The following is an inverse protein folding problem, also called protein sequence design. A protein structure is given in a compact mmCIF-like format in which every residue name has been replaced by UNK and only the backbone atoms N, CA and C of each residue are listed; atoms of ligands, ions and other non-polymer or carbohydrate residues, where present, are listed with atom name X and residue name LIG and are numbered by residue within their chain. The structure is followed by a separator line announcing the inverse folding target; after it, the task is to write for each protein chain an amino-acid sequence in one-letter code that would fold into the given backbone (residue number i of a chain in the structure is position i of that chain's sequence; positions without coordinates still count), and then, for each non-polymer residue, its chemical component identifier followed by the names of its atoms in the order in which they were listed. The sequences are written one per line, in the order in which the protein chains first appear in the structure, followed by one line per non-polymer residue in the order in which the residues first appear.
data_IF_622983312859
#
_entry.id   IF_622983312859
#
_cell.length_a   1.000
_cell.length_b   1.000
_cell.length_c   1.000
_cell.angle_alpha   90.00
_cell.angle_beta   90.00
_cell.angle_gamma   90.00
#
_symmetry.space_group_name_H-M   'P 1'
#
loop_
_entity.id
_entity.type
_entity.pdbx_description
1 polymer ?
#
# COMPACT_ATOMS: atom_id res chain seq x y z
N UNK A 1 -0.58 25.34 11.08
CA UNK A 1 -1.90 24.73 10.90
C UNK A 1 -2.32 24.02 12.07
N UNK A 2 -3.97 23.88 11.95
CA UNK A 2 -4.77 22.63 13.25
C UNK A 2 -4.91 21.56 12.29
N UNK A 3 -4.72 20.47 12.82
CA UNK A 3 -4.93 19.15 12.07
C UNK A 3 -6.88 19.55 11.42
N UNK A 4 -6.62 18.86 9.89
CA UNK A 4 -8.09 18.96 9.70
C UNK A 4 -8.28 17.39 9.20
N UNK A 5 -9.89 17.03 9.42
CA UNK A 5 -10.30 15.70 9.06
C UNK A 5 -11.48 15.97 7.92
N UNK A 6 -11.91 14.96 7.05
CA UNK A 6 -12.48 15.00 6.13
C UNK A 6 -13.66 13.88 5.84
N UNK A 7 -14.71 13.82 5.38
CA UNK A 7 -15.62 13.08 5.33
C UNK A 7 -16.16 12.69 3.71
N UNK A 8 -16.25 11.21 3.57
CA UNK A 8 -16.59 11.13 2.23
C UNK A 8 -17.63 11.55 1.49
N UNK A 9 -19.01 11.84 2.33
CA UNK A 9 -20.02 12.60 2.21
C UNK A 9 -19.79 14.53 1.43
N UNK A 10 -19.22 14.93 2.75
CA UNK A 10 -18.91 16.73 2.51
C UNK A 10 -17.63 16.48 1.23
N UNK A 11 -16.92 16.09 1.69
CA UNK A 11 -15.40 16.45 1.08
C UNK A 11 -14.70 15.88 -0.12
N UNK A 12 -15.77 14.55 -0.44
CA UNK A 12 -15.35 13.83 -1.17
C UNK A 12 -14.37 12.77 -1.12
N UNK A 13 -13.72 12.65 0.05
CA UNK A 13 -12.86 11.96 0.34
C UNK A 13 -12.89 12.15 2.18
N UNK A 14 -12.38 10.27 2.68
CA UNK A 14 -12.49 10.22 4.36
C UNK A 14 -11.00 10.27 4.12
N UNK A 15 -10.11 11.45 5.00
CA UNK A 15 -9.20 11.50 5.04
C UNK A 15 -8.82 12.18 6.76
N UNK A 16 -7.37 12.73 6.76
CA UNK A 16 -6.95 13.37 7.88
C UNK A 16 -5.42 14.18 7.66
N UNK A 17 -5.77 15.62 7.58
CA UNK A 17 -4.51 16.23 7.41
C UNK A 17 -3.95 16.95 8.28
N UNK A 18 -2.43 16.20 8.60
CA UNK A 18 -1.50 16.55 9.97
C UNK A 18 -0.66 17.72 8.89
N UNK A 19 -0.50 19.10 9.15
CA UNK A 19 0.25 19.81 8.43
C UNK A 19 1.39 19.67 9.41
N UNK A 20 3.06 19.88 8.67
CA UNK A 20 4.47 19.77 9.14
C UNK A 20 4.43 21.17 9.75
N UNK A 21 4.55 20.74 11.53
CA UNK A 21 4.68 21.53 12.51
C UNK A 21 5.86 22.69 12.32
N UNK A 22 6.83 21.93 11.19
CA UNK A 22 8.06 23.33 10.91
C UNK A 22 7.52 24.14 9.45
N UNK A 23 6.94 23.73 8.67
CA UNK A 23 6.68 23.83 7.60
C UNK A 23 6.97 23.47 6.50
N UNK A 24 6.07 23.03 5.56
CA UNK A 24 6.23 22.22 4.51
C UNK A 24 5.68 22.81 3.03
N UNK A 25 5.97 22.40 1.96
CA UNK A 25 5.44 22.81 1.13
C UNK A 25 5.02 21.90 0.16
N UNK A 26 5.09 20.64 0.25
CA UNK A 26 5.00 19.39 -0.36
C UNK A 26 4.59 18.36 0.53
N UNK A 27 3.59 17.40 -0.02
CA UNK A 27 3.08 16.90 0.67
C UNK A 27 3.08 15.31 0.04
N UNK A 28 2.82 14.32 1.24
CA UNK A 28 2.72 13.10 0.84
C UNK A 28 0.98 12.75 1.49
N UNK A 29 0.24 12.00 0.17
CA UNK A 29 -0.40 11.13 0.66
C UNK A 29 -0.21 9.92 1.51
N UNK A 30 -0.81 9.49 2.33
CA UNK A 30 -0.69 8.24 3.18
C UNK A 30 -1.76 6.71 3.39
N UNK A 31 -1.44 6.10 2.69
CA UNK A 31 -2.70 4.71 2.63
C UNK A 31 -1.94 3.95 3.98
N UNK A 32 -3.03 4.29 5.16
CA UNK A 32 -2.37 3.59 6.09
C UNK A 32 -3.26 2.80 7.18
N UNK A 33 -4.04 2.16 6.45
CA UNK A 33 -5.15 1.57 7.23
C UNK A 33 -6.41 1.82 7.49
N UNK A 34 -7.39 1.68 8.45
CA UNK A 34 -8.58 1.50 8.60
C UNK A 34 -9.24 3.05 9.31
N UNK A 35 -8.35 3.49 9.76
CA UNK A 35 -8.56 4.81 10.20
C UNK A 35 -7.45 6.27 9.75
N UNK A 36 -7.36 6.82 9.23
CA UNK A 36 -6.45 8.51 8.76
C UNK A 36 -6.06 8.89 10.08
N UNK A 37 -6.79 8.38 11.19
CA UNK A 37 -6.73 9.33 12.61
C UNK A 37 -6.47 8.06 13.53
N UNK A 38 -6.18 7.08 13.05
CA UNK A 38 -5.82 5.66 14.56
C UNK A 38 -3.96 6.28 14.56
N UNK A 39 -3.86 4.87 15.35
CA UNK A 39 -2.55 5.14 15.60
C UNK A 39 -1.34 4.42 14.54
N UNK A 40 -1.73 3.98 13.92
CA UNK A 40 -0.85 3.65 12.85
C UNK A 40 -0.60 4.79 11.67
N UNK A 41 -1.39 5.24 11.10
CA UNK A 41 -1.73 6.39 10.40
C UNK A 41 -1.04 7.79 11.59
N UNK A 42 -1.24 8.38 12.63
CA UNK A 42 -0.02 8.97 13.28
C UNK A 42 1.58 8.74 13.37
N UNK A 43 1.59 7.29 13.19
CA UNK A 43 2.97 7.20 13.26
C UNK A 43 4.10 7.18 11.97
N UNK A 44 3.14 6.49 10.91
CA UNK A 44 3.13 6.93 9.26
C UNK A 44 3.43 8.93 9.08
N UNK A 45 2.41 9.75 9.58
CA UNK A 45 2.60 10.67 9.35
C UNK A 45 3.52 11.90 10.50
N UNK A 46 3.97 11.01 11.43
CA UNK A 46 5.10 11.47 12.18
C UNK A 46 6.43 11.45 11.81
N UNK A 47 6.64 9.99 10.98
CA UNK A 47 7.82 10.08 10.03
C UNK A 47 7.83 10.50 8.96
N UNK A 48 6.72 10.96 8.44
CA UNK A 48 6.72 11.67 6.75
C UNK A 48 7.42 13.17 7.64
N UNK A 49 6.71 13.51 8.65
CA UNK A 49 6.79 14.97 9.40
C UNK A 49 8.11 15.25 9.42
N UNK A 50 9.26 14.08 10.10
CA UNK A 50 10.22 13.71 10.03
C UNK A 50 11.24 14.31 9.04
N UNK A 51 10.70 13.67 7.45
CA UNK A 51 11.04 13.86 6.45
C UNK A 51 10.69 14.75 5.38
N UNK A 52 10.21 16.05 6.35
CA UNK A 52 9.97 17.52 6.00
C UNK A 52 9.06 17.33 5.31
N UNK A 53 7.69 16.68 4.92
CA UNK A 53 6.55 16.53 4.27
C UNK A 53 5.23 17.40 5.13
N UNK A 54 4.27 17.50 4.35
CA UNK A 54 2.48 17.60 4.36
C UNK A 54 2.21 16.65 4.82
N UNK A 55 1.23 15.75 5.54
CA UNK A 55 0.55 14.59 5.47
C UNK A 55 -0.91 14.35 5.20
N UNK A 56 -1.31 14.26 3.88
CA UNK A 56 -3.01 13.65 4.10
C UNK A 56 -3.24 12.35 4.54
N UNK A 57 -3.20 11.06 5.31
CA UNK A 57 -3.73 10.26 5.79
C UNK A 57 -5.08 10.10 5.44
N UNK A 58 -5.01 9.03 4.29
CA UNK A 58 -6.74 8.44 3.91
C UNK A 58 -6.78 7.40 4.17
N UNK A 59 -8.05 6.75 4.19
CA UNK A 59 -8.47 5.38 3.89
C UNK A 59 -10.16 5.38 3.05
N UNK A 60 -10.12 3.66 2.62
CA UNK A 60 -11.75 3.85 2.53
C UNK A 60 -13.00 4.17 3.35
N UNK A 61 -13.17 4.58 3.87
CA UNK A 61 -14.14 4.53 5.13
C UNK A 61 -14.13 4.41 6.35
N UNK A 62 -14.89 5.51 7.45
CA UNK A 62 -14.96 5.10 8.63
C UNK A 62 -14.45 3.95 9.22
N UNK A 63 -13.80 3.58 9.90
CA UNK A 63 -13.08 2.14 10.28
C UNK A 63 -13.20 0.82 9.54
N UNK A 64 -13.34 1.07 8.32
CA UNK A 64 -13.57 0.19 7.09
C UNK A 64 -12.32 -0.08 6.22
N UNK A 65 -11.70 -1.04 6.33
CA UNK A 65 -10.81 -1.28 4.72
C UNK A 65 -11.40 -1.86 3.50
N UNK A 66 -12.65 -1.99 4.19
CA UNK A 66 -13.22 -2.99 2.82
C UNK A 66 -12.94 -2.03 1.37
N UNK A 67 -12.27 -2.77 0.57
CA UNK A 67 -12.49 -1.95 -1.09
C UNK A 67 -12.85 -2.86 -2.01
N UNK A 68 -14.50 -2.08 -2.27
CA UNK A 68 -15.27 -2.65 -3.24
C UNK A 68 -15.81 -1.12 -4.21
N UNK A 69 -14.97 -1.65 -5.26
CA UNK A 69 -14.79 -0.47 -6.10
C UNK A 69 -14.71 0.85 -5.63
N UNK A 70 -14.00 0.97 -5.21
CA UNK A 70 -12.94 2.25 -4.17
C UNK A 70 -12.96 3.51 -5.72
N UNK A 71 -13.52 4.60 -5.26
CA UNK A 71 -13.63 5.05 -6.21
C UNK A 71 -12.01 5.69 -6.24
N UNK A 72 -11.44 6.09 -7.40
CA UNK A 72 -10.20 6.87 -7.71
C UNK A 72 -10.34 8.24 -7.74
N UNK A 73 -11.24 8.71 -7.81
CA UNK A 73 -11.92 10.32 -7.58
C UNK A 73 -11.48 10.43 -6.36
N UNK A 74 -11.71 9.55 -5.45
CA UNK A 74 -11.46 10.11 -3.81
C UNK A 74 -10.04 10.81 -3.95
N UNK A 75 -8.93 10.19 -4.38
CA UNK A 75 -7.71 10.57 -4.79
C UNK A 75 -7.69 11.60 -5.41
N UNK A 76 -7.98 11.84 -6.14
CA UNK A 76 -8.00 13.47 -6.90
C UNK A 76 -8.59 14.15 -6.58
N UNK A 77 -9.49 14.04 -5.70
CA UNK A 77 -10.46 15.04 -5.25
C UNK A 77 -9.18 15.61 -4.22
N UNK A 78 -8.52 14.72 -3.26
CA UNK A 78 -7.74 14.87 -1.85
C UNK A 78 -6.65 15.78 -3.13
N UNK A 79 -6.03 15.24 -4.34
CA UNK A 79 -5.05 16.02 -5.02
C UNK A 79 -4.75 17.54 -5.08
N UNK A 80 -6.67 17.41 -5.75
CA UNK A 80 -6.49 19.21 -6.20
C UNK A 80 -6.92 19.98 -4.89
N UNK A 81 -7.09 19.30 -3.66
CA UNK A 81 -7.61 19.92 -2.11
C UNK A 81 -5.89 20.30 -1.99
N UNK A 82 -5.28 18.84 -1.69
CA UNK A 82 -3.19 19.74 -1.43
C UNK A 82 -3.35 20.70 -2.21
N UNK A 83 -3.15 20.55 -3.29
CA UNK A 83 -3.07 21.50 -4.41
C UNK A 83 -3.19 23.15 -3.58
N UNK A 84 -4.53 23.09 -3.78
CA UNK A 84 -5.82 24.54 -3.29
C UNK A 84 -4.94 25.39 -2.35
N UNK A 85 -4.35 23.81 -1.50
CA UNK A 85 -3.61 24.12 0.19
C UNK A 85 -2.23 24.88 -0.16
N UNK A 86 -1.45 25.08 -1.03
CA UNK A 86 -0.64 24.83 -1.43
C UNK A 86 0.80 24.48 -0.99
N UNK A 87 0.25 23.32 -1.48
CA UNK A 87 0.97 21.91 -1.76
C UNK A 87 1.63 21.65 -3.38
N UNK A 88 2.99 22.22 -3.45
CA UNK A 88 3.74 22.11 -4.46
C UNK A 88 3.84 21.19 -5.28
N UNK A 89 4.26 19.97 -4.73
CA UNK A 89 4.44 18.85 -4.76
C UNK A 89 3.29 17.20 -4.42
N UNK A 90 3.26 16.82 -4.95
CA UNK A 90 1.92 15.33 -4.31
C UNK A 90 3.16 14.41 -4.11
N UNK A 91 3.18 13.67 -3.22
CA UNK A 91 3.62 12.23 -3.48
C UNK A 91 2.35 11.18 -2.96
N UNK A 92 2.69 9.83 -2.89
CA UNK A 92 1.65 9.00 -2.49
C UNK A 92 2.30 7.28 -2.00
N UNK A 93 2.42 7.31 -1.08
CA UNK A 93 2.52 5.53 -0.32
C UNK A 93 1.60 4.85 0.41
N UNK A 94 1.73 3.61 -0.26
CA UNK A 94 1.14 2.50 0.71
C UNK A 94 1.53 1.15 0.46
N UNK A 95 1.01 0.35 1.70
CA UNK A 95 1.81 -0.95 1.67
C UNK A 95 0.77 -2.29 1.52
N UNK A 96 0.99 -3.33 0.80
CA UNK A 96 -0.31 -4.22 0.63
C UNK A 96 -1.72 -3.74 -0.30
N UNK A 97 -2.49 -4.00 -0.35
CA UNK A 97 -3.55 -3.31 -0.93
C UNK A 97 -3.46 -2.00 -1.29
N UNK A 98 -3.25 -0.92 0.02
CA UNK A 98 -2.92 0.26 -0.34
C UNK A 98 -1.69 0.96 -1.19
N UNK A 99 -1.10 0.12 -1.20
CA UNK A 99 0.87 -0.10 -2.30
C UNK A 99 -0.13 -0.51 -3.50
N UNK A 100 -0.64 -1.28 -3.70
CA UNK A 100 -1.56 -1.47 -5.07
C UNK A 100 -2.53 -0.47 -5.46
N UNK A 101 -3.14 0.26 -4.37
CA UNK A 101 -3.75 1.26 -5.10
C UNK A 101 -3.15 2.62 -4.70
N UNK A 102 -1.84 2.42 -3.95
CA UNK A 102 -1.24 3.69 -4.44
C UNK A 102 -0.26 4.16 -5.84
N UNK A 103 -0.28 2.65 -6.55
CA UNK A 103 0.55 2.24 -8.38
C UNK A 103 -0.67 2.96 -8.79
N UNK A 104 -1.99 1.99 -8.54
CA UNK A 104 -2.81 2.89 -9.55
C UNK A 104 -3.02 4.00 -9.33
N UNK A 105 -3.61 4.52 -8.61
CA UNK A 105 -3.66 6.30 -8.70
C UNK A 105 -2.46 7.20 -8.95
N UNK A 106 -1.16 6.53 -9.12
CA UNK A 106 -0.30 7.39 -9.72
C UNK A 106 -0.17 6.95 -11.18
N UNK A 107 -0.58 5.88 -11.67
CA UNK A 107 -0.77 5.73 -12.93
C UNK A 107 -1.96 6.34 -13.73
N UNK A 108 -2.37 6.93 -12.84
CA UNK A 108 -3.83 8.16 -13.17
C UNK A 108 -3.56 9.91 -13.13
N UNK A 109 -3.34 9.67 -12.30
CA UNK A 109 -3.06 11.45 -12.06
C UNK A 109 -1.41 11.75 -11.67
N UNK A 110 -0.79 12.24 -13.35
CA UNK A 110 0.52 12.49 -12.81
C UNK A 110 0.71 14.15 -12.36
N UNK A 111 -0.16 14.77 -11.74
CA UNK A 111 0.29 15.58 -10.40
C UNK A 111 1.10 14.66 -9.19
N UNK A 112 0.68 13.08 -9.17
CA UNK A 112 1.42 12.24 -8.42
C UNK A 112 3.36 12.17 -9.00
N UNK A 113 3.86 12.47 -8.19
CA UNK A 113 5.36 13.31 -8.87
C UNK A 113 6.48 11.72 -7.31
N UNK A 114 5.98 11.66 -6.58
CA UNK A 114 6.67 10.61 -6.08
C UNK A 114 5.93 9.53 -5.52
N UNK A 115 5.86 8.03 -5.90
CA UNK A 115 5.26 6.84 -5.75
C UNK A 115 5.99 5.95 -4.82
N UNK A 116 5.09 5.68 -3.89
CA UNK A 116 6.07 4.25 -3.01
C UNK A 116 5.11 3.01 -3.06
N UNK A 117 5.34 2.20 -3.78
CA UNK A 117 4.75 0.96 -3.46
C UNK A 117 5.15 0.29 -2.73
N UNK A 118 4.79 -0.30 -1.83
CA UNK A 118 5.33 -1.19 -0.04
C UNK A 118 4.71 -2.54 -0.52
N UNK A 119 5.20 -3.73 -0.68
CA UNK A 119 4.64 -5.31 -0.85
C UNK A 119 3.51 -5.35 -2.06
N UNK A 120 3.37 -4.43 -2.45
CA UNK A 120 2.31 -4.16 -3.69
C UNK A 120 1.56 -5.34 -5.02
N UNK A 121 0.86 -5.70 -5.13
CA UNK A 121 0.71 -6.10 -6.27
C UNK A 121 0.74 -5.25 -7.56
N UNK A 122 1.00 -6.16 -8.95
CA UNK A 122 0.66 -5.29 -10.28
C UNK A 122 -0.26 -5.75 -10.50
N UNK A 123 -1.58 -6.56 -10.42
CA UNK A 123 -2.46 -6.36 -10.82
C UNK A 123 -3.47 -6.04 -9.67
N UNK A 124 -4.52 -5.47 -10.42
CA UNK A 124 -5.83 -5.00 -9.74
C UNK A 124 -6.86 -6.43 -9.33
N UNK A 125 -7.09 -6.69 -7.76
CA UNK A 125 -7.94 -7.49 -7.34
C UNK A 125 -8.80 -7.82 -7.17
N UNK A 126 -9.82 -8.40 -7.17
CA UNK A 126 -11.08 -8.68 -6.91
C UNK A 126 -11.31 -8.11 -5.45
N UNK A 127 -12.67 -6.95 -5.70
CA UNK A 127 -12.77 -5.96 -4.16
C UNK A 127 -13.08 -7.20 -3.55
N UNK A 128 -12.88 -6.59 -2.18
CA UNK A 128 -12.94 -7.52 -0.87
C UNK A 128 -13.87 -6.63 0.24
N UNK A 129 -14.66 -7.40 1.04
CA UNK A 129 -15.50 -7.02 2.30
C UNK A 129 -14.87 -7.02 3.50
N UNK A 130 -14.12 -6.24 4.57
CA UNK A 130 -13.96 -6.75 5.87
C UNK A 130 -15.17 -6.65 7.21
N UNK A 131 -15.23 -7.45 7.72
CA UNK A 131 -16.02 -7.37 9.33
C UNK A 131 -15.93 -8.94 9.50
N UNK A 132 -17.42 -9.05 10.07
CA UNK A 132 -17.66 -10.46 10.69
C UNK A 132 -18.95 -11.06 9.71
N UNK A 133 -18.82 -12.52 8.91
CA UNK A 133 -19.84 -12.96 8.57
C UNK A 133 -19.56 -14.03 8.50
N UNK A 134 -20.35 -15.18 8.95
CA UNK A 134 -20.33 -16.57 9.09
C UNK A 134 -18.77 -16.83 9.13
N UNK A 135 -18.21 -16.11 10.34
CA UNK A 135 -16.94 -16.67 11.08
C UNK A 135 -16.08 -15.96 10.05
N UNK A 136 -16.23 -15.26 9.10
CA UNK A 136 -15.11 -14.31 8.68
C UNK A 136 -14.64 -13.35 8.94
N UNK A 137 -13.76 -13.21 9.03
CA UNK A 137 -13.13 -11.33 8.76
C UNK A 137 -13.12 -10.96 7.59
N UNK A 138 -13.36 -11.51 6.29
CA UNK A 138 -12.55 -10.64 5.30
C UNK A 138 -13.28 -11.72 3.82
N UNK A 139 -13.89 -11.47 2.84
CA UNK A 139 -14.37 -12.19 2.04
C UNK A 139 -14.61 -11.55 0.46
N UNK A 140 -14.03 -12.15 -0.81
CA UNK A 140 -14.61 -11.39 -1.82
C UNK A 140 -15.45 -11.36 -2.11
N UNK A 141 -16.13 -9.47 -2.65
CA UNK A 141 -17.17 -9.56 -3.14
C UNK A 141 -16.99 -9.74 -4.82
N UNK A 142 -18.18 -10.93 -5.34
CA UNK A 142 -18.83 -11.05 -6.73
C UNK A 142 -18.92 -10.07 -7.22
N UNK A 143 -18.14 -10.07 -8.67
CA UNK A 143 -18.41 -8.76 -9.78
C UNK A 143 -18.08 -7.64 -9.49
N UNK A 144 -17.29 -7.06 -7.83
CA UNK A 144 -16.63 -6.21 -7.72
C UNK A 144 -14.91 -6.22 -8.00
N UNK A 145 -14.48 -5.09 -8.46
CA UNK A 145 -13.03 -4.48 -8.66
C UNK A 145 -12.54 -3.93 -6.71
N UNK A 146 -11.33 -3.98 -6.35
CA UNK A 146 -10.35 -2.95 -5.38
C UNK A 146 -10.89 -1.61 -5.66
N UNK A 147 -11.30 -1.18 -7.07
CA UNK A 147 -11.02 -0.11 -7.59
C UNK A 147 -11.94 0.41 -8.46
N UNK A 148 -12.51 1.28 -8.54
CA UNK A 148 -13.13 2.10 -10.02
C UNK A 148 -12.65 3.31 -10.54
N UNK A 149 -13.10 3.77 -11.50
CA UNK A 149 -12.90 4.79 -12.20
C UNK A 149 -14.53 5.24 -12.77
N UNK A 150 -14.47 6.60 -12.95
CA UNK A 150 -15.64 6.99 -13.29
C UNK A 150 -16.59 6.22 -13.69
N UNK A 151 -17.05 5.59 -12.27
CA UNK A 151 -18.17 5.18 -12.03
C UNK A 151 -18.10 3.47 -12.11
N UNK A 152 -17.21 3.57 -13.33
CA UNK A 152 -17.09 1.98 -13.50
C UNK A 152 -16.08 1.31 -12.69
N UNK A 153 -16.11 -0.32 -12.05
CA UNK A 153 -14.93 -1.19 -11.97
C UNK A 153 -13.56 -1.09 -12.96
N UNK A 154 -12.47 -0.80 -12.37
CA UNK A 154 -11.47 -1.00 -13.09
C UNK A 154 -11.22 -2.73 -13.53
N UNK A 155 -10.60 -2.98 -14.27
CA UNK A 155 -10.21 -4.59 -14.31
C UNK A 155 -9.71 -5.23 -13.62
N UNK A 156 -9.78 -6.47 -12.94
CA UNK A 156 -9.55 -7.21 -12.19
C UNK A 156 -8.89 -8.24 -12.17
N UNK A 157 -8.11 -8.80 -11.63
CA UNK A 157 -7.59 -10.11 -11.30
C UNK A 157 -8.75 -10.94 -10.29
N UNK A 158 -9.89 -11.99 -10.67
CA UNK A 158 -10.76 -12.46 -9.76
C UNK A 158 -10.32 -13.64 -8.97
N UNK A 159 -10.51 -14.00 -7.95
CA UNK A 159 -10.11 -14.70 -6.63
C UNK A 159 -10.88 -15.80 -7.48
N UNK A 160 -9.93 -17.62 -7.69
CA UNK A 160 -10.76 -18.66 -7.60
C UNK A 160 -11.20 -18.73 -6.65
N UNK A 161 -11.23 -18.72 -5.11
CA UNK A 161 -12.06 -18.94 -4.19
C UNK A 161 -13.20 -17.88 -3.73
N UNK A 162 -13.92 -18.56 -3.83
CA UNK A 162 -15.24 -17.52 -3.09
C UNK A 162 -15.47 -18.19 -1.80
N UNK A 163 -16.31 -16.95 -1.34
CA UNK A 163 -17.07 -17.27 0.30
C UNK A 163 -17.81 -18.38 0.53
N UNK A 164 -17.81 -19.44 1.73
CA UNK A 164 -16.83 -18.84 2.43
C UNK A 164 -15.96 -20.14 2.50
N UNK A 165 -14.98 -20.48 1.29
CA UNK A 165 -14.19 -20.99 0.71
C UNK A 165 -12.75 -19.93 0.72
N UNK A 166 -12.71 -18.48 0.67
CA UNK A 166 -11.43 -17.95 0.48
C UNK A 166 -10.82 -18.31 2.12
N UNK A 167 -12.13 -17.70 3.16
CA UNK A 167 -11.56 -17.71 4.24
C UNK A 167 -11.15 -19.17 4.78
N UNK A 168 -11.56 -19.88 4.71
CA UNK A 168 -10.99 -21.26 4.93
C UNK A 168 -9.34 -21.94 4.53
N UNK A 169 -9.44 -21.17 3.12
CA UNK A 169 -7.96 -20.93 2.74
C UNK A 169 -6.53 -20.81 3.18
N UNK A 170 -7.16 -19.39 3.73
CA UNK A 170 -6.60 -18.62 4.70
C UNK A 170 -5.98 -19.08 5.93
N UNK A 171 -7.28 -20.00 6.68
CA UNK A 171 -6.82 -20.58 8.18
C UNK A 171 -6.29 -22.59 7.50
N UNK A 172 -6.52 -22.48 6.78
CA UNK A 172 -5.28 -24.27 6.59
C UNK A 172 -4.17 -23.39 6.29
N UNK A 173 -4.43 -22.34 5.13
CA UNK A 173 -2.23 -21.94 4.59
C UNK A 173 -1.87 -21.51 6.21
N UNK A 174 -2.87 -20.72 6.75
CA UNK A 174 -2.06 -20.27 8.15
C UNK A 174 -1.59 -21.29 9.58
N UNK A 175 -2.52 -22.20 9.06
CA UNK A 175 -2.21 -23.22 10.16
C UNK A 175 -1.05 -24.43 10.23
N UNK A 176 -0.11 -23.82 11.13
CA UNK A 176 1.41 -24.35 11.47
C UNK A 176 2.18 -23.81 11.23
N UNK A 177 1.38 -22.90 9.93
CA UNK A 177 2.85 -22.19 9.07
C UNK A 177 3.83 -21.69 10.00
N UNK A 178 3.56 -20.96 11.38
CA UNK A 178 4.48 -20.07 12.10
C UNK A 178 3.89 -18.22 11.81
N UNK A 179 3.47 -18.13 11.03
CA UNK A 179 2.96 -17.18 10.72
C UNK A 179 1.46 -16.73 11.45
N UNK A 180 0.97 -15.55 11.94
CA UNK A 180 -0.19 -15.08 12.34
C UNK A 180 -1.34 -15.37 10.82
N UNK A 181 -0.83 -14.52 9.92
CA UNK A 181 -1.75 -14.99 8.65
C UNK A 181 -0.53 -15.46 7.55
N UNK A 182 -0.94 -16.51 6.88
CA UNK A 182 -0.72 -17.20 5.20
C UNK A 182 -1.63 -17.10 4.65
N UNK A 183 -1.52 -16.25 3.19
CA UNK A 183 -3.02 -16.39 2.03
C UNK A 183 -2.01 -16.46 0.79
N UNK A 184 -0.96 -16.94 0.50
CA UNK A 184 -0.14 -16.71 -0.28
C UNK A 184 -1.24 -17.81 -1.85
N UNK A 185 -1.65 -18.89 -1.16
CA UNK A 185 -2.75 -19.83 -2.18
C UNK A 185 -3.69 -19.22 -2.76
N UNK A 186 -4.13 -17.92 -2.39
CA UNK A 186 -5.54 -17.34 -2.74
C UNK A 186 -4.80 -16.48 -3.95
N UNK A 187 -3.80 -15.94 -4.20
CA UNK A 187 -3.08 -15.18 -5.27
C UNK A 187 -2.71 -16.06 -6.49
N UNK A 188 -1.61 -17.44 -5.45
CA UNK A 188 -0.95 -18.18 -6.58
C UNK A 188 -2.14 -18.94 -7.49
N UNK A 189 -2.87 -19.58 -6.37
CA UNK A 189 -4.25 -20.52 -7.40
C UNK A 189 -4.89 -19.36 -8.29
N UNK A 190 -4.86 -18.20 -8.16
CA UNK A 190 -6.02 -17.33 -9.39
C UNK A 190 -5.06 -16.92 -10.63
N UNK A 191 -3.61 -17.12 -9.91
CA UNK A 191 -3.14 -16.94 -11.15
C UNK A 191 -2.99 -18.00 -11.78
N UNK A 192 -2.71 -19.17 -11.25
CA UNK A 192 -2.65 -20.29 -12.25
C UNK A 192 -4.13 -20.62 -12.93
N UNK A 193 -5.19 -20.57 -12.06
CA UNK A 193 -6.52 -21.37 -12.83
C UNK A 193 -7.11 -20.11 -14.27
N UNK A 194 -6.49 -18.80 -14.87
CA UNK A 194 -6.59 -18.13 -15.82
C UNK A 194 -5.32 -17.58 -16.26
N UNK A 195 -5.19 -17.23 -17.55
CA UNK A 195 -4.11 -16.18 -17.68
C UNK A 195 -4.75 -14.88 -17.54
N UNK A 196 -4.27 -14.00 -16.96
CA UNK A 196 -4.74 -12.53 -16.76
C UNK A 196 -4.46 -11.42 -18.18
N UNK A 197 -5.51 -10.77 -18.30
CA UNK A 197 -5.27 -9.58 -19.36
C UNK A 197 -4.50 -8.47 -18.94
N UNK A 198 -4.33 -7.56 -19.68
CA UNK A 198 -3.44 -6.16 -20.38
C UNK A 198 -4.30 -5.46 -19.32
N UNK A 199 -5.51 -5.17 -19.52
CA UNK A 199 -6.16 -4.40 -18.42
C UNK A 199 -6.33 -4.54 -16.89
N UNK A 200 -6.24 -5.81 -16.43
CA UNK A 200 -6.23 -6.13 -15.34
C UNK A 200 -4.99 -5.61 -14.44
N UNK A 201 -3.51 -5.36 -14.77
CA UNK A 201 -2.36 -4.90 -14.92
C UNK A 201 -2.61 -3.69 -14.70
N UNK A 202 -1.87 -3.00 -13.39
CA UNK A 202 -1.58 -1.73 -13.53
C UNK A 202 -0.34 -1.08 -14.44
N UNK A 203 -0.61 0.27 -15.00
CA UNK A 203 -0.21 0.18 -15.62
C UNK A 203 1.11 1.86 -15.44
N UNK A 204 1.79 0.95 -14.75
CA UNK A 204 2.56 1.93 -14.05
C UNK A 204 4.30 2.11 -15.32
N UNK A 205 4.60 2.08 -16.20
CA UNK A 205 4.74 3.02 -17.26
C UNK A 205 4.04 3.99 -17.43
N UNK A 206 2.50 4.66 -16.76
CA UNK A 206 2.24 5.80 -16.98
C UNK A 206 2.43 6.62 -15.58
N UNK A 207 3.41 6.26 -14.30
CA UNK A 207 4.15 7.05 -13.39
C UNK A 207 4.71 7.94 -13.82
N UNK A 208 4.53 9.22 -13.36
CA UNK A 208 5.58 10.45 -13.34
C UNK A 208 6.40 10.56 -11.95
N UNK A 209 7.54 11.03 -12.22
CA UNK A 209 8.59 11.34 -11.25
C UNK A 209 9.24 10.40 -11.07
N UNK A 210 9.26 10.18 -9.22
CA UNK A 210 10.17 8.71 -8.94
C UNK A 210 9.22 7.65 -8.54
N UNK A 211 9.64 6.43 -9.14
CA UNK A 211 8.68 5.55 -8.24
C UNK A 211 9.66 4.49 -7.50
N UNK A 212 9.71 4.18 -6.42
CA UNK A 212 10.04 2.99 -5.55
C UNK A 212 8.71 1.64 -5.28
N UNK A 213 9.39 0.78 -5.71
CA UNK A 213 9.01 -0.76 -5.57
C UNK A 213 9.91 -1.61 -4.48
N UNK A 214 9.02 -2.04 -3.59
CA UNK A 214 9.67 -2.83 -2.24
C UNK A 214 8.93 -3.93 -2.55
N UNK A 215 9.57 -5.33 -2.56
CA UNK A 215 9.33 -6.51 -2.42
C UNK A 215 10.02 -7.54 -1.09
N UNK A 216 8.95 -8.68 -0.82
CA UNK A 216 10.04 -9.64 -0.21
C UNK A 216 9.52 -10.79 -0.62
N UNK A 217 10.76 -11.79 -0.99
CA UNK A 217 10.40 -13.22 -1.00
C UNK A 217 9.81 -13.92 0.14
N UNK A 218 9.89 -13.61 0.90
CA UNK A 218 9.26 -14.76 2.04
C UNK A 218 8.16 -13.69 2.39
N UNK A 219 7.30 -13.47 2.24
CA UNK A 219 5.85 -12.58 1.91
C UNK A 219 5.09 -13.85 2.40
N UNK A 220 4.58 -13.23 3.43
CA UNK A 220 3.25 -14.68 3.73
C UNK A 220 2.04 -14.59 3.62
N UNK A 221 1.88 -13.29 2.41
CA UNK A 221 0.13 -12.79 2.18
C UNK A 221 0.07 -13.26 0.99
N UNK A 222 1.14 -12.59 -0.20
CA UNK A 222 1.53 -12.72 -1.65
C UNK A 222 2.82 -12.84 -2.17
N UNK A 223 2.66 -12.95 -3.10
CA UNK A 223 4.02 -13.41 -3.70
C UNK A 223 4.90 -11.89 -4.19
N UNK A 224 5.06 -10.71 -2.86
CA UNK A 224 5.57 -9.51 -3.28
C UNK A 224 6.70 -9.17 -4.58
N UNK A 225 7.72 -10.26 -3.93
CA UNK A 225 9.33 -10.23 -4.61
C UNK A 225 8.74 -10.44 -6.22
N UNK A 226 7.74 -11.34 -6.63
CA UNK A 226 7.55 -11.79 -7.56
C UNK A 226 6.79 -10.59 -8.65
N UNK A 227 6.08 -9.63 -7.62
CA UNK A 227 5.07 -8.48 -8.19
C UNK A 227 6.29 -7.84 -8.76
N UNK A 228 6.84 -7.20 -7.80
CA UNK A 228 7.80 -6.17 -7.95
C UNK A 228 8.62 -6.79 -9.33
N UNK A 229 9.38 -7.70 -9.19
CA UNK A 229 10.16 -8.42 -11.01
C UNK A 229 9.50 -8.02 -11.97
N UNK A 230 8.01 -8.23 -11.89
CA UNK A 230 6.82 -8.25 -12.98
C UNK A 230 7.40 -7.13 -13.41
N UNK A 231 6.73 -5.43 -12.13
CA UNK A 231 6.75 -4.33 -12.22
C UNK A 231 7.89 -4.01 -13.20
N UNK A 232 9.20 -4.33 -12.60
CA UNK A 232 10.67 -4.02 -13.12
C UNK A 232 10.74 -4.42 -14.76
N UNK A 233 10.30 -6.06 -14.80
CA UNK A 233 10.24 -6.46 -16.12
C UNK A 233 9.61 -5.31 -17.59
N UNK A 234 8.21 -5.03 -17.07
CA UNK A 234 7.19 -4.11 -17.34
C UNK A 234 7.82 -2.97 -17.77
N UNK A 235 8.85 -2.43 -17.21
CA UNK A 235 9.30 -0.75 -17.09
C UNK A 235 10.65 -1.08 -17.88
N UNK A 236 11.39 -1.63 -18.14
CA UNK A 236 12.27 -2.37 -19.32
C UNK A 236 11.57 -2.64 -20.38
N UNK A 237 10.67 -2.74 -20.50
CA UNK A 237 9.78 -2.95 -21.76
C UNK A 237 9.07 -2.21 -22.65
N UNK A 238 8.41 -1.37 -21.42
CA UNK A 238 7.87 -0.06 -22.38
C UNK A 238 8.37 1.22 -21.81
N UNK A 239 7.91 2.02 -22.76
CA UNK A 239 8.43 3.44 -22.60
C UNK A 239 7.57 3.88 -21.42
N UNK A 240 8.66 4.66 -20.93
CA UNK A 240 8.40 5.64 -19.33
C UNK A 240 8.83 6.59 -19.46
N UNK A 241 8.36 7.74 -18.56
CA UNK A 241 9.08 8.47 -17.83
C UNK A 241 9.90 8.78 -15.99
N UNK A 242 9.03 7.71 -15.78
CA UNK A 242 9.45 7.80 -14.01
C UNK A 242 11.13 7.69 -14.01
N UNK A 243 11.49 7.98 -12.93
CA UNK A 243 13.11 7.52 -12.50
C UNK A 243 12.65 6.36 -11.39
N UNK A 244 12.74 5.23 -11.44
CA UNK A 244 12.32 4.07 -10.56
C UNK A 244 13.33 3.36 -10.00
N UNK A 245 12.97 2.61 -8.82
CA UNK A 245 14.08 1.52 -8.12
C UNK A 245 12.92 0.54 -7.94
N UNK A 246 13.62 -0.83 -8.38
CA UNK A 246 12.69 -2.00 -7.62
C UNK A 246 13.72 -2.81 -6.85
N UNK A 247 13.48 -2.72 -5.31
CA UNK A 247 13.56 -3.76 -4.72
C UNK A 247 13.41 -5.01 -4.10
N UNK A 248 13.88 -6.01 -4.32
CA UNK A 248 13.73 -7.38 -3.59
C UNK A 248 14.13 -7.96 -2.83
N UNK A 249 13.62 -7.99 -1.13
CA UNK A 249 14.55 -8.49 -0.63
C UNK A 249 14.07 -10.11 -0.12
N UNK A 250 15.40 -10.87 0.34
CA UNK A 250 15.10 -12.25 0.55
C UNK A 250 14.19 -11.87 1.69
N UNK A 251 14.98 -11.74 3.17
CA UNK A 251 14.25 -11.49 3.99
C UNK A 251 13.81 -10.62 4.41
N UNK A 252 12.67 -10.27 4.60
CA UNK A 252 11.84 -9.08 4.60
C UNK A 252 10.23 -8.85 5.10
N UNK A 253 9.48 -9.94 4.96
CA UNK A 253 7.93 -10.07 5.46
C UNK A 253 7.21 -8.94 4.58
N UNK A 254 5.98 -9.29 5.12
CA UNK A 254 4.98 -8.70 4.25
C UNK A 254 5.16 -7.47 4.57
N UNK A 255 6.06 -7.02 6.29
CA UNK A 255 5.81 -5.78 6.63
C UNK A 255 7.20 -4.60 6.41
N UNK A 256 7.23 -4.52 4.88
CA UNK A 256 8.26 -3.89 5.02
C UNK A 256 8.24 -2.01 5.06
N UNK A 257 7.90 -2.14 6.36
CA UNK A 257 7.64 -0.38 6.50
C UNK A 257 8.93 0.06 7.33
N UNK A 258 9.31 1.29 7.14
CA UNK A 258 10.52 2.28 7.21
C UNK A 258 10.70 1.58 8.99
N UNK A 259 11.65 0.97 9.40
CA UNK A 259 11.96 1.20 11.12
C UNK A 259 12.01 1.94 12.16
N UNK A 260 12.18 3.19 11.40
CA UNK A 260 12.10 4.27 12.67
C UNK A 260 10.24 4.74 12.58
N UNK A 261 9.66 4.30 11.65
CA UNK A 261 8.47 4.51 11.58
C UNK A 261 7.48 3.54 12.48
N UNK A 262 8.04 2.03 12.37
CA UNK A 262 7.20 0.99 13.25
C UNK A 262 8.16 1.13 14.76
N UNK A 263 9.39 2.23 15.20
CA UNK A 263 9.73 1.96 16.29
C UNK A 263 9.01 3.27 17.22
N UNK A 264 8.09 4.01 16.11
CA UNK A 264 7.39 5.17 17.09
C UNK A 264 5.87 4.06 17.61
N UNK A 265 5.63 3.13 16.57
CA UNK A 265 4.67 2.43 17.34
C UNK A 265 5.12 1.46 18.34
N UNK A 266 5.86 1.00 17.94
CA UNK A 266 6.86 -0.35 18.90
C UNK A 266 8.14 0.05 19.68
N UNK A 267 8.55 1.22 19.95
CA UNK A 267 9.89 2.05 20.57
C UNK A 267 10.31 0.87 21.29
N UNK A 268 9.74 -0.11 22.29
CA UNK A 268 10.71 -1.57 22.71
C UNK A 268 9.99 -2.81 22.38
N UNK A 269 10.89 -3.61 22.04
CA UNK A 269 10.40 -5.02 21.74
C UNK A 269 9.89 -5.08 20.01
N UNK A 270 10.04 -4.08 19.68
CA UNK A 270 9.86 -4.68 18.12
C UNK A 270 10.13 -5.52 17.12
N UNK A 271 11.51 -6.17 17.70
CA UNK A 271 11.73 -7.63 17.25
C UNK A 271 11.11 -8.57 17.93
N UNK A 272 10.84 -8.96 19.19
CA UNK A 272 9.99 -9.82 19.46
C UNK A 272 8.47 -9.80 19.00
N UNK A 273 8.04 -8.61 18.45
CA UNK A 273 6.58 -8.36 18.28
C UNK A 273 6.46 -9.15 16.77
N UNK A 274 7.62 -9.02 16.18
CA UNK A 274 7.49 -9.23 14.80
C UNK A 274 8.27 -10.72 14.60
N UNK A 275 8.71 -11.25 15.33
CA UNK A 275 9.24 -12.79 15.96
C UNK A 275 7.51 -13.49 15.98
N UNK A 276 6.55 -13.15 16.44
CA UNK A 276 5.36 -13.67 16.82
C UNK A 276 4.21 -13.59 15.72
N UNK A 277 4.79 -12.61 14.46
CA UNK A 277 3.60 -12.34 13.86
C UNK A 277 4.31 -12.69 12.51
N UNK A 278 5.25 -12.90 12.13
CA UNK A 278 6.08 -13.64 11.01
C UNK A 278 7.05 -14.59 11.42
N UNK A 279 6.76 -16.00 10.73
CA UNK A 279 8.15 -16.52 10.96
C UNK A 279 9.26 -16.81 10.33
N UNK A 280 9.16 -15.70 9.47
CA UNK A 280 10.76 -15.08 8.81
C UNK A 280 11.41 -14.41 9.52
N UNK A 281 10.38 -13.54 10.61
CA UNK A 281 11.53 -12.71 11.40
C UNK A 281 11.61 -13.34 12.79
N UNK A 282 11.33 -14.93 12.60
CA UNK A 282 11.62 -15.43 13.80
C UNK A 282 13.23 -16.22 13.26
N UNK A 283 12.87 -16.85 12.38
CA UNK A 283 14.41 -17.18 11.68
C UNK A 283 15.12 -16.81 11.02
N UNK A 284 15.34 -14.98 10.60
CA UNK A 284 16.35 -14.23 10.19
C UNK A 284 15.79 -12.35 10.47
N UNK A 285 16.23 -13.03 12.16
CA UNK A 285 15.53 -11.70 12.91
C UNK A 285 16.27 -10.47 12.73
N UNK A 286 17.59 -10.60 12.21
CA UNK A 286 18.49 -9.36 12.25
C UNK A 286 18.39 -9.05 10.34
N UNK A 287 18.49 -9.87 9.41
CA UNK A 287 18.28 -10.08 8.27
C UNK A 287 16.82 -8.88 7.88
N UNK A 288 15.63 -9.59 8.21
CA UNK A 288 14.33 -8.37 8.68
C UNK A 288 14.66 -7.00 8.84
N UNK A 289 15.50 -7.21 9.76
CA UNK A 289 15.80 -6.02 10.67
C UNK A 289 16.32 -5.13 10.08
N UNK A 290 17.80 -5.77 9.26
CA UNK A 290 18.62 -4.76 8.09
C UNK A 290 17.75 -4.53 7.09
N UNK A 291 17.01 -5.30 6.42
CA UNK A 291 15.66 -4.46 5.67
C UNK A 291 15.10 -3.68 5.45
N UNK A 292 14.08 -3.59 6.85
CA UNK A 292 13.50 -2.41 7.22
C UNK A 292 14.23 -1.32 7.61
N UNK A 293 15.46 -1.50 7.73
CA UNK A 293 16.72 0.21 8.13
C UNK A 293 17.23 0.77 6.30
N UNK A 294 17.64 -1.05 5.66
CA UNK A 294 17.59 -0.21 4.15
C UNK A 294 16.51 0.57 3.55
N UNK A 295 15.42 -0.18 3.69
CA UNK A 295 13.96 0.75 3.15
C UNK A 295 13.55 2.16 3.64
N UNK A 296 14.04 2.50 5.34
CA UNK A 296 14.08 3.04 6.39
C UNK A 296 14.96 4.55 5.31
N UNK A 297 16.23 3.85 4.83
CA UNK A 297 16.93 5.02 4.32
C UNK A 297 17.12 5.87 2.75
N UNK A 298 16.35 4.28 2.18
CA UNK A 298 16.05 4.72 0.87
C UNK A 298 14.58 5.36 0.66
N UNK A 299 13.71 5.46 1.23
CA UNK A 299 12.52 6.14 1.29
C UNK A 299 12.64 7.66 1.92
N UNK A 300 13.26 7.63 2.93
CA UNK A 300 13.96 9.16 3.66
C UNK A 300 14.91 9.57 2.64
N UNK A 301 15.48 9.38 2.17
CA UNK A 301 16.48 9.89 1.33
C UNK A 301 15.82 10.29 -0.74
N UNK A 302 14.85 9.31 -0.56
CA UNK A 302 13.76 9.80 -1.91
C UNK A 302 13.41 10.61 -1.81
N UNK A 303 12.68 10.68 -0.44
CA UNK A 303 11.77 12.26 -0.10
C UNK A 303 12.42 13.46 0.25
N UNK A 304 14.12 13.61 0.42
CA UNK A 304 14.92 14.36 0.29
C UNK A 304 14.95 14.92 -0.81
N UNK A 305 15.74 14.28 -2.10
CA UNK A 305 15.67 14.88 -2.99
C UNK A 305 14.65 14.92 -3.43
N UNK A 306 13.52 14.42 -3.90
CA UNK A 306 12.36 15.06 -4.17
C UNK A 306 12.08 16.31 -3.74
N UNK A 307 12.36 16.58 -2.54
CA UNK A 307 11.23 18.37 -1.71
C UNK A 307 12.84 18.87 -2.30
N UNK A 308 14.12 19.14 -2.73
CA UNK A 308 15.18 19.36 -2.91
C UNK A 308 14.94 19.80 -4.66
N UNK A 309 14.60 18.86 -5.46
CA UNK A 309 14.07 19.13 -6.64
C UNK A 309 13.21 19.91 -7.50
#
# INVERSE_FOLDING_TARGET
MKKLCFQNNSDGFYGTYYPNPKGAKHAMIGLFGDDPNDFMAKCGAKWLHKNGVNVLCMSPDVKNYSHVNYPLERIETAIQWLKSHGNQKIGIMGMSTAGMDSLAAASYFPDITLTFGLTASDFIWQGFEQGEKDGCKEWPVPHASTLSWQGKPLAYMPFVYEHPVYYQKIQEETKGSGDITRSTCLFIDSEKAREHTEEEMIKIENIKGKLILIGADDDSFWEAGKYVRRMEQRLKERPHSCNYEAVVYEHGTHFVLPESMLRLALPVGLKLVLKFVFRAAKEYPNECEATRKDIDRRLSAAIQEWITE
#
